data_IF_716389374654
#
_entry.id   IF_716389374654
#
_cell.length_a   1.000
_cell.length_b   1.000
_cell.length_c   1.000
_cell.angle_alpha   90.00
_cell.angle_beta   90.00
_cell.angle_gamma   90.00
#
_symmetry.space_group_name_H-M   'P 1'
#
loop_
_entity.id
_entity.type
_entity.pdbx_description
1 polymer ?
#
# COMPACT_ATOMS: atom_id res chain seq x y z
N UNK A 1 29.19 -11.40 9.39
CA UNK A 1 28.05 -10.70 9.97
C UNK A 1 26.87 -11.06 9.23
N UNK A 2 25.70 -11.02 9.67
CA UNK A 2 24.33 -11.61 9.32
C UNK A 2 24.06 -10.60 8.83
N UNK A 3 23.85 -9.80 7.66
CA UNK A 3 23.31 -8.58 7.11
C UNK A 3 21.64 -8.50 7.30
N UNK A 4 21.46 -8.24 8.29
CA UNK A 4 19.86 -7.46 8.78
C UNK A 4 19.11 -7.41 7.31
N UNK A 5 18.10 -8.46 6.87
CA UNK A 5 17.34 -8.46 5.68
C UNK A 5 16.01 -7.94 6.05
N UNK A 6 15.51 -7.38 4.83
CA UNK A 6 13.96 -6.87 4.90
C UNK A 6 12.79 -7.79 4.46
N UNK A 7 11.95 -8.04 4.58
CA UNK A 7 11.18 -9.21 3.71
C UNK A 7 9.83 -8.36 3.30
N UNK A 8 9.73 -8.28 2.06
CA UNK A 8 8.05 -7.23 2.04
C UNK A 8 7.52 -8.22 0.84
N UNK A 9 6.39 -8.48 1.26
CA UNK A 9 5.15 -8.58 0.99
C UNK A 9 4.50 -7.69 0.23
N UNK A 10 3.88 -7.83 -1.24
CA UNK A 10 3.09 -7.21 -1.91
C UNK A 10 2.52 -8.02 -3.15
N UNK A 11 1.66 -7.56 -3.11
CA UNK A 11 0.40 -7.89 -4.84
C UNK A 11 0.57 -7.95 -5.69
N UNK A 12 1.89 -6.62 -6.04
CA UNK A 12 2.47 -6.56 -7.32
C UNK A 12 3.12 -5.91 -7.78
N UNK A 13 3.75 -5.02 -8.80
CA UNK A 13 4.58 -4.01 -8.72
C UNK A 13 4.84 -2.88 -8.11
N UNK A 14 3.59 -2.78 -7.07
CA UNK A 14 3.67 -1.66 -5.70
C UNK A 14 4.66 -1.84 -4.89
N UNK A 15 5.01 -3.43 -4.65
CA UNK A 15 6.15 -3.64 -3.62
C UNK A 15 7.89 -2.96 -4.16
N UNK A 16 7.51 -3.49 -5.67
CA UNK A 16 9.25 -3.24 -6.07
C UNK A 16 9.12 -1.54 -5.96
N UNK A 17 8.27 -0.65 -6.58
CA UNK A 17 8.70 1.43 -6.35
C UNK A 17 8.62 0.94 -4.92
N UNK A 18 8.14 0.29 -3.89
CA UNK A 18 8.18 0.50 -2.53
C UNK A 18 9.79 -0.12 -2.06
N UNK A 19 10.51 -1.00 -2.65
CA UNK A 19 11.21 -1.21 -2.30
C UNK A 19 12.65 -0.31 -2.47
N UNK A 20 12.30 0.95 -3.59
CA UNK A 20 13.42 1.43 -3.94
C UNK A 20 13.40 2.86 -2.92
N UNK A 21 12.43 2.73 -1.78
CA UNK A 21 12.54 3.68 -0.76
C UNK A 21 13.26 3.07 0.13
N UNK A 22 13.66 1.81 0.08
CA UNK A 22 14.08 0.98 1.07
C UNK A 22 15.88 1.26 1.03
N UNK A 23 16.92 1.79 1.88
CA UNK A 23 18.13 1.99 1.83
C UNK A 23 18.32 0.28 2.37
N UNK A 24 17.98 -1.11 2.46
CA UNK A 24 18.36 -1.87 2.80
C UNK A 24 18.61 -3.02 2.16
N UNK A 25 19.04 -4.07 2.22
CA UNK A 25 18.86 -5.64 2.01
C UNK A 25 17.64 -5.96 2.16
N UNK A 26 16.60 -6.42 0.72
CA UNK A 26 15.33 -6.91 0.64
C UNK A 26 15.26 -7.84 0.26
N UNK A 27 14.10 -8.76 0.73
CA UNK A 27 13.88 -9.82 -0.03
C UNK A 27 12.12 -9.86 -0.22
N UNK A 28 11.79 -9.39 -1.79
CA UNK A 28 10.60 -9.03 -2.35
C UNK A 28 9.81 -10.30 -2.84
N UNK A 29 8.72 -10.29 -2.14
CA UNK A 29 7.78 -11.02 -3.26
C UNK A 29 6.54 -10.33 -3.36
N UNK A 30 6.34 -10.11 -4.71
CA UNK A 30 5.56 -10.11 -5.61
C UNK A 30 4.18 -11.05 -5.54
N UNK A 31 2.83 -10.90 -5.14
CA UNK A 31 2.12 -12.02 -5.50
C UNK A 31 1.18 -12.17 -6.27
N UNK A 32 1.71 -11.82 -7.99
CA UNK A 32 1.35 -11.59 -8.91
C UNK A 32 0.09 -12.62 -9.22
N UNK A 33 0.31 -13.75 -8.99
CA UNK A 33 -0.91 -14.88 -9.21
C UNK A 33 -2.21 -14.81 -8.50
N UNK A 34 -2.25 -14.05 -6.95
CA UNK A 34 -3.48 -13.15 -6.57
C UNK A 34 -3.57 -11.89 -6.66
N UNK A 35 -3.48 -11.20 -7.79
CA UNK A 35 -3.11 -9.68 -7.89
C UNK A 35 -5.03 -9.88 -8.33
N UNK A 36 -5.44 -8.47 -8.35
CA UNK A 36 -5.24 -7.48 -7.09
C UNK A 36 -5.61 -7.94 -5.61
N UNK A 37 -4.93 -8.01 -4.58
CA UNK A 37 -5.78 -8.43 -2.66
C UNK A 37 -6.97 -7.34 -2.85
N UNK A 38 -7.16 -6.35 -3.20
CA UNK A 38 -8.09 -5.78 -2.68
C UNK A 38 -9.59 -5.86 -3.24
N UNK A 39 -9.64 -7.67 -4.52
CA UNK A 39 -10.90 -8.19 -4.38
C UNK A 39 -11.05 -9.84 -3.99
N UNK A 40 -10.12 -9.51 -2.88
CA UNK A 40 -10.06 -10.92 -2.50
C UNK A 40 -10.77 -10.91 -0.68
N UNK A 41 -11.86 -12.24 -0.32
CA UNK A 41 -11.65 -12.42 1.18
C UNK A 41 -10.61 -11.90 2.23
N UNK A 42 -10.91 -11.57 3.34
CA UNK A 42 -10.40 -11.52 4.27
C UNK A 42 -9.55 -12.41 5.05
N UNK A 43 -10.44 -13.70 4.73
CA UNK A 43 -9.81 -15.01 5.15
C UNK A 43 -8.43 -15.13 4.12
N UNK A 44 -9.14 -15.35 3.08
CA UNK A 44 -8.05 -15.67 1.69
C UNK A 44 -6.85 -15.02 2.43
N UNK A 45 -6.84 -13.94 2.31
CA UNK A 45 -6.21 -12.44 2.57
C UNK A 45 -4.71 -13.13 3.80
N UNK A 46 -5.52 -13.07 4.90
CA UNK A 46 -5.20 -13.83 6.32
C UNK A 46 -4.06 -14.79 5.88
N UNK A 47 -4.61 -16.54 5.71
CA UNK A 47 -4.59 -17.70 5.05
C UNK A 47 -3.21 -17.25 4.29
N UNK A 48 -3.03 -16.42 3.05
CA UNK A 48 -2.09 -16.26 2.21
C UNK A 48 -0.79 -15.26 2.57
N UNK A 49 -1.03 -14.53 3.66
CA UNK A 49 -0.16 -13.73 3.84
C UNK A 49 0.34 -14.54 5.26
N UNK A 50 -0.17 -15.26 6.13
CA UNK A 50 0.20 -17.19 6.91
C UNK A 50 1.36 -17.18 6.20
N UNK A 51 1.11 -18.03 5.42
CA UNK A 51 1.92 -18.56 4.81
C UNK A 51 3.19 -18.03 4.12
N UNK A 52 3.13 -16.93 3.13
CA UNK A 52 4.43 -15.87 2.76
C UNK A 52 5.43 -15.29 3.91
N UNK A 53 4.76 -15.40 4.95
CA UNK A 53 5.63 -14.64 6.15
C UNK A 53 6.08 -15.76 6.99
N UNK A 54 5.67 -16.94 7.15
CA UNK A 54 6.32 -18.30 7.38
C UNK A 54 7.40 -18.73 6.13
N UNK A 55 7.18 -18.45 5.00
CA UNK A 55 8.23 -18.35 4.26
C UNK A 55 9.74 -17.47 4.60
N UNK A 56 9.26 -16.41 4.49
CA UNK A 56 10.02 -15.32 5.22
C UNK A 56 11.05 -15.30 6.73
N UNK A 57 10.44 -15.30 7.52
CA UNK A 57 10.56 -15.91 9.15
C UNK A 57 11.81 -16.16 8.90
N UNK A 58 12.42 -17.24 8.43
CA UNK A 58 13.65 -17.48 8.57
C UNK A 58 14.54 -17.18 7.39
N UNK A 59 14.43 -16.13 6.86
CA UNK A 59 15.49 -15.40 5.46
C UNK A 59 15.50 -13.82 6.36
N UNK A 60 14.54 -13.14 7.11
CA UNK A 60 14.28 -12.06 7.33
C UNK A 60 14.51 -12.04 9.16
N UNK A 61 15.04 -10.49 9.20
CA UNK A 61 14.76 -10.13 10.70
C UNK A 61 13.39 -9.35 10.73
N UNK A 62 13.62 -8.55 9.68
CA UNK A 62 12.09 -8.18 10.05
C UNK A 62 11.18 -8.20 8.79
N UNK A 63 9.46 -8.10 8.66
CA UNK A 63 8.92 -8.59 7.43
C UNK A 63 7.89 -7.17 7.25
N UNK A 64 7.46 -6.68 6.13
CA UNK A 64 7.04 -5.37 6.25
C UNK A 64 5.50 -5.87 4.61
N UNK A 65 4.55 -5.85 5.34
CA UNK A 65 3.39 -5.93 4.19
C UNK A 65 3.25 -4.36 3.74
N UNK A 66 3.95 -4.47 2.33
CA UNK A 66 3.68 -3.28 1.30
C UNK A 66 3.00 -3.05 1.10
N UNK A 67 1.42 -4.16 0.47
CA UNK A 67 0.56 -3.94 0.02
C UNK A 67 -0.31 -3.18 1.41
N UNK A 68 -0.78 -1.71 1.29
CA UNK A 68 -2.26 -1.35 2.06
C UNK A 68 -2.60 -2.11 2.56
N UNK A 69 -3.89 -2.52 1.50
CA UNK A 69 -4.58 -3.86 1.60
C UNK A 69 -4.54 -5.07 2.87
N UNK A 70 -3.41 -5.56 2.70
CA UNK A 70 -2.44 -6.29 4.04
C UNK A 70 -2.43 -5.75 4.75
N UNK A 71 -1.66 -4.63 5.03
CA UNK A 71 -1.45 -3.31 6.27
C UNK A 71 -2.40 -3.47 6.96
N UNK A 72 -3.69 -2.78 6.02
CA UNK A 72 -4.72 -1.97 6.78
C UNK A 72 -5.81 -3.43 7.72
N UNK A 73 -5.95 -4.59 6.73
CA UNK A 73 -6.75 -6.06 6.63
C UNK A 73 -6.04 -6.84 7.79
N UNK A 74 -5.19 -7.57 7.30
CA UNK A 74 -4.37 -8.53 7.38
C UNK A 74 -3.83 -8.46 9.14
N UNK A 75 -2.47 -7.12 8.85
CA UNK A 75 -1.93 -7.41 10.26
C UNK A 75 -1.69 -7.35 11.56
N UNK A 76 -3.33 -6.79 11.78
CA UNK A 76 -3.82 -6.61 13.32
C UNK A 76 -3.80 -8.70 13.66
N UNK A 77 -3.79 -9.42 12.64
CA UNK A 77 -4.37 -10.72 12.73
C UNK A 77 -2.42 -11.50 12.71
N UNK A 78 -1.56 -10.84 11.46
CA UNK A 78 -0.53 -12.05 12.18
C UNK A 78 0.59 -11.37 12.79
N UNK A 79 0.05 -10.30 13.46
CA UNK A 79 1.19 -9.84 14.16
C UNK A 79 1.33 -10.25 15.59
N UNK A 80 -0.27 -10.77 15.54
CA UNK A 80 0.01 -12.03 16.71
C UNK A 80 0.71 -13.57 16.79
N UNK A 81 1.25 -13.61 15.38
CA UNK A 81 2.05 -14.66 14.87
C UNK A 81 3.08 -14.30 14.90
N UNK A 82 3.89 -13.31 14.18
CA UNK A 82 5.18 -12.31 13.93
C UNK A 82 5.20 -11.17 14.80
N UNK A 83 6.51 -11.79 15.34
CA UNK A 83 6.71 -10.62 16.24
C UNK A 83 7.67 -9.46 15.65
N UNK A 84 8.32 -9.58 14.35
CA UNK A 84 9.11 -8.17 13.44
C UNK A 84 8.04 -8.27 12.23
N UNK A 85 6.98 -8.05 12.28
CA UNK A 85 6.37 -7.74 10.97
C UNK A 85 5.41 -6.39 11.19
N UNK A 86 5.30 -5.53 10.02
CA UNK A 86 4.71 -4.16 10.48
C UNK A 86 3.96 -3.76 8.87
N UNK A 87 3.30 -2.65 8.52
CA UNK A 87 2.96 -2.50 7.22
C UNK A 87 2.44 -1.34 7.19
N UNK A 88 2.79 -0.77 5.44
CA UNK A 88 2.89 0.45 5.09
C UNK A 88 1.62 1.47 5.28
N UNK A 89 0.24 1.21 5.49
CA UNK A 89 -0.39 1.74 5.95
C UNK A 89 -0.51 2.18 7.14
N UNK A 90 0.42 1.63 8.50
CA UNK A 90 0.14 2.27 9.49
C UNK A 90 0.99 3.51 10.01
N UNK A 91 1.74 3.71 8.47
CA UNK A 91 2.66 4.97 8.42
C UNK A 91 1.84 6.13 7.78
N UNK A 92 0.80 6.31 7.37
CA UNK A 92 -0.19 7.13 6.69
C UNK A 92 -1.41 7.31 8.03
N UNK A 93 -1.48 6.73 9.19
CA UNK A 93 -2.41 7.09 10.23
C UNK A 93 -1.79 8.40 10.61
N UNK A 94 -1.29 8.86 11.03
CA UNK A 94 -0.69 10.02 11.45
C UNK A 94 -0.69 11.26 10.70
N UNK A 95 -1.16 11.15 9.24
CA UNK A 95 -1.69 12.14 8.28
C UNK A 95 -3.26 12.44 7.85
N UNK A 96 -3.74 11.20 8.49
CA UNK A 96 -5.02 11.49 8.74
C UNK A 96 -6.03 12.11 9.30
N UNK A 97 -6.40 13.06 8.65
CA UNK A 97 -7.78 14.18 9.43
C UNK A 97 -8.67 14.44 8.77
N UNK A 98 -9.85 15.25 9.61
CA UNK A 98 -11.14 15.25 8.43
C UNK A 98 -11.11 15.46 7.30
N UNK A 99 -9.71 16.67 6.93
CA UNK A 99 -9.81 17.21 5.87
C UNK A 99 -9.04 16.53 4.60
N UNK A 100 -8.84 15.41 4.86
CA UNK A 100 -8.24 14.22 3.90
C UNK A 100 -9.10 13.34 3.26
N UNK A 101 -8.62 13.32 2.16
CA UNK A 101 -9.30 12.18 1.35
C UNK A 101 -8.29 10.68 0.74
N UNK A 102 -8.70 9.61 1.13
CA UNK A 102 -7.95 8.73 1.01
C UNK A 102 -8.14 7.92 -0.93
N UNK A 103 -6.84 7.95 -1.12
CA UNK A 103 -7.24 7.23 -2.89
C UNK A 103 -6.54 6.07 -2.57
N UNK A 104 -6.95 4.85 -3.08
CA UNK A 104 -6.53 3.43 -2.87
C UNK A 104 -7.04 2.33 -4.01
N UNK A 105 -7.05 1.20 -3.35
CA UNK A 105 -8.09 -0.26 -3.84
C UNK A 105 -9.34 0.29 -2.97
N UNK A 106 -10.35 -0.48 -3.73
CA UNK A 106 -11.56 -0.05 -3.11
C UNK A 106 -12.31 -0.67 -1.86
N UNK A 107 -11.09 -1.92 -1.73
CA UNK A 107 -11.80 -2.58 0.01
C UNK A 107 -10.91 -1.45 1.00
N UNK A 108 -9.39 -0.86 0.65
CA UNK A 108 -8.91 -0.46 1.63
C UNK A 108 -9.53 0.95 1.76
N UNK A 109 -9.73 2.02 0.94
CA UNK A 109 -9.95 2.90 1.04
C UNK A 109 -11.57 2.62 1.31
N UNK A 110 -12.45 1.94 1.35
CA UNK A 110 -14.07 1.72 2.08
C UNK A 110 -13.99 1.08 3.66
N UNK A 111 -12.73 0.52 3.96
CA UNK A 111 -12.63 0.44 5.12
C UNK A 111 -11.97 1.68 6.16
N UNK A 112 -10.97 2.25 4.90
CA UNK A 112 -10.39 3.29 5.64
C UNK A 112 -11.01 4.34 5.91
N UNK A 113 -12.03 4.51 5.09
CA UNK A 113 -13.11 6.10 5.22
C UNK A 113 -13.88 5.46 6.22
N UNK A 114 -14.22 4.51 6.34
CA UNK A 114 -15.29 3.73 7.45
C UNK A 114 -14.54 4.32 9.22
N UNK A 115 -13.34 3.61 9.08
CA UNK A 115 -12.62 3.93 10.22
C UNK A 115 -12.14 5.35 10.82
N UNK A 116 -11.80 6.30 9.89
CA UNK A 116 -11.54 7.54 10.10
C UNK A 116 -12.32 8.41 9.86
N UNK A 117 -13.61 8.18 9.24
CA UNK A 117 -14.61 9.04 9.00
C UNK A 117 -13.72 10.64 7.71
N UNK A 118 -13.93 9.81 6.70
CA UNK A 118 -12.88 10.50 5.49
C UNK A 118 -13.46 10.42 4.27
N UNK A 119 -13.40 11.29 3.36
CA UNK A 119 -14.12 10.99 1.89
C UNK A 119 -12.95 9.94 1.41
N UNK A 120 -13.51 9.22 0.28
CA UNK A 120 -12.23 7.92 -0.37
C UNK A 120 -12.81 8.31 -1.94
N UNK A 121 -11.77 7.83 -3.00
CA UNK A 121 -11.60 7.57 -4.21
C UNK A 121 -11.25 5.98 -4.08
N UNK A 122 -12.46 5.53 -4.56
CA UNK A 122 -11.63 3.98 -5.12
C UNK A 122 -10.61 4.39 -6.57
N UNK A 123 -9.57 4.21 -6.44
CA UNK A 123 -8.23 4.17 -7.52
C UNK A 123 -8.03 3.09 -8.16
N UNK A 124 -9.02 1.82 -8.13
CA UNK A 124 -8.41 0.25 -8.04
C UNK A 124 -7.93 0.26 -9.78
N UNK A 125 -8.92 1.01 -10.70
CA UNK A 125 -8.93 1.21 -12.50
C UNK A 125 -7.40 1.85 -12.30
N UNK A 126 -6.83 2.96 -11.90
CA UNK A 126 -5.86 3.66 -11.83
C UNK A 126 -4.48 2.06 -11.62
N UNK A 127 -4.78 1.21 -10.24
CA UNK A 127 -4.21 0.58 -9.71
C UNK A 127 -4.09 -0.80 -11.07
N UNK A 128 -4.51 -0.48 -11.75
CA UNK A 128 -4.92 -1.92 -12.50
C UNK A 128 -4.15 -1.06 -14.08
N UNK A 129 -4.35 0.11 -14.27
CA UNK A 129 -3.63 0.16 -15.69
C UNK A 129 -2.10 0.66 -15.19
N UNK A 130 -1.77 1.10 -13.88
CA UNK A 130 -0.16 1.02 -13.31
C UNK A 130 0.73 -0.35 -13.34
N UNK A 131 -0.54 -1.47 -13.00
CA UNK A 131 0.37 -2.65 -12.79
C UNK A 131 0.43 -3.19 -14.42
N UNK A 132 -0.43 -3.20 -15.58
CA UNK A 132 -0.75 -3.18 -17.00
C UNK A 132 0.54 -2.34 -17.65
N UNK A 133 0.92 -1.75 -17.50
CA UNK A 133 1.32 -0.85 -18.53
C UNK A 133 0.46 -0.06 -19.51
N UNK A 134 -0.73 0.08 -18.56
CA UNK A 134 -1.96 0.86 -20.05
C UNK A 134 -1.98 2.40 -19.83
N UNK A 135 -1.94 3.30 -20.84
CA UNK A 135 -1.84 4.70 -20.18
C UNK A 135 -3.25 4.87 -19.33
N UNK A 136 -2.55 5.99 -18.32
CA UNK A 136 -3.36 6.25 -17.27
C UNK A 136 -3.53 7.86 -17.44
N UNK A 137 -3.47 8.40 -18.28
CA UNK A 137 -3.66 10.31 -17.72
C UNK A 137 -4.80 10.57 -17.75
N UNK A 138 -5.85 9.86 -18.62
CA UNK A 138 -7.07 10.33 -18.45
C UNK A 138 -7.46 10.25 -17.13
N UNK A 139 -7.32 9.05 -16.50
CA UNK A 139 -7.58 8.55 -14.81
C UNK A 139 -7.01 9.37 -14.02
N UNK A 140 -5.46 10.12 -14.67
CA UNK A 140 -4.93 10.97 -13.07
C UNK A 140 -5.75 12.35 -13.52
N UNK A 141 -6.22 12.77 -15.03
CA UNK A 141 -6.89 14.17 -15.17
C UNK A 141 -8.35 13.64 -14.24
N UNK A 142 -9.54 12.70 -14.55
CA UNK A 142 -10.01 12.17 -13.43
C UNK A 142 -9.99 12.46 -12.04
N UNK A 143 -9.27 11.93 -11.43
CA UNK A 143 -8.75 11.96 -9.69
C UNK A 143 -8.55 13.61 -9.71
N UNK A 144 -7.56 13.97 -10.28
CA UNK A 144 -7.44 15.71 -9.96
C UNK A 144 -8.66 16.25 -9.88
N UNK A 145 -9.26 16.74 -10.78
CA UNK A 145 -10.75 16.78 -10.79
C UNK A 145 -11.42 16.84 -9.39
N UNK A 146 -11.41 15.83 -8.90
CA UNK A 146 -12.11 15.34 -7.32
C UNK A 146 -11.50 15.99 -6.16
N UNK A 147 -9.92 15.99 -6.59
CA UNK A 147 -9.34 15.93 -5.38
C UNK A 147 -9.48 17.76 -5.18
N UNK A 148 -9.53 18.28 -6.29
CA UNK A 148 -9.12 20.06 -5.68
C UNK A 148 -9.59 20.55 -3.97
N UNK A 149 -10.60 20.17 -4.03
CA UNK A 149 -11.41 20.86 -2.47
C UNK A 149 -10.74 19.81 -1.47
N UNK A 150 -9.83 19.01 -1.13
CA UNK A 150 -8.81 18.81 -0.29
C UNK A 150 -7.67 19.43 0.20
N UNK A 151 -7.67 19.44 1.12
CA UNK A 151 -5.91 19.81 1.77
C UNK A 151 -4.91 18.84 1.78
N UNK A 152 -5.34 17.96 2.20
CA UNK A 152 -4.43 16.37 1.86
C UNK A 152 -5.43 15.54 1.24
N UNK A 153 -4.14 14.70 0.76
CA UNK A 153 -4.40 13.61 -0.21
C UNK A 153 -3.41 12.07 0.03
N UNK A 154 -4.10 11.34 0.95
CA UNK A 154 -3.65 9.99 1.19
C UNK A 154 -3.31 8.91 -0.03
N UNK A 155 -2.35 8.75 -0.34
CA UNK A 155 -2.59 7.57 -1.51
C UNK A 155 -2.20 6.31 -0.94
N UNK A 156 -3.17 6.01 -0.62
CA UNK A 156 -3.07 4.25 0.13
C UNK A 156 -2.58 2.98 -0.57
N UNK A 157 -1.59 3.62 -1.69
CA UNK A 157 -1.90 1.62 -2.62
C UNK A 157 0.08 2.24 -2.85
N UNK A 158 0.94 1.45 -2.35
CA UNK A 158 1.92 1.43 -3.22
C UNK A 158 2.18 1.68 -5.06
N UNK A 159 1.41 1.13 -5.93
CA UNK A 159 1.69 1.54 -7.07
C UNK A 159 1.80 2.97 -7.24
N UNK A 160 0.87 4.14 -6.58
CA UNK A 160 0.92 5.34 -6.80
C UNK A 160 2.25 5.89 -6.63
N UNK A 161 3.52 4.99 -5.74
CA UNK A 161 5.06 5.93 -5.91
C UNK A 161 5.57 5.44 -7.27
N UNK A 162 4.64 5.15 -8.61
CA UNK A 162 5.33 5.44 -9.50
C UNK A 162 4.80 6.60 -10.33
N UNK A 163 3.68 7.58 -9.67
CA UNK A 163 3.21 8.75 -10.21
C UNK A 163 3.99 9.82 -9.67
N UNK A 164 5.11 10.29 -8.83
CA UNK A 164 5.39 11.05 -7.70
C UNK A 164 5.43 12.34 -9.12
N UNK A 165 5.46 12.02 -10.28
CA UNK A 165 5.78 13.27 -11.03
C UNK A 165 4.57 14.06 -11.63
N UNK A 166 3.34 13.14 -11.60
CA UNK A 166 2.18 13.29 -12.22
C UNK A 166 0.96 13.36 -11.42
N UNK A 167 1.50 13.64 -10.39
CA UNK A 167 0.11 14.13 -9.45
C UNK A 167 0.53 15.69 -9.19
N UNK A 168 -0.13 16.29 -9.89
CA UNK A 168 0.64 17.86 -9.85
C UNK A 168 -0.12 18.81 -8.71
N UNK A 169 -1.54 18.24 -7.97
CA UNK A 169 -2.23 18.61 -6.90
C UNK A 169 -1.93 18.43 -6.16
N UNK A 170 -1.48 17.89 -5.04
CA UNK A 170 -0.26 17.63 -4.52
C UNK A 170 0.29 18.66 -3.23
N UNK A 171 -0.84 19.20 -2.91
CA UNK A 171 0.02 20.60 -2.07
C UNK A 171 1.12 19.82 -0.72
N UNK A 172 0.54 18.59 -0.54
CA UNK A 172 1.56 18.01 0.65
C UNK A 172 1.29 16.25 0.22
N UNK A 173 2.15 15.77 -0.56
CA UNK A 173 1.97 14.08 -0.43
C UNK A 173 3.23 14.63 0.80
N UNK A 174 3.20 14.47 1.63
CA UNK A 174 3.65 13.93 2.94
C UNK A 174 4.33 12.56 2.26
N UNK A 175 5.56 12.93 1.99
CA UNK A 175 6.18 11.60 1.46
C UNK A 175 6.67 10.77 2.85
N UNK A 176 6.48 9.30 2.78
CA UNK A 176 6.78 8.22 3.50
C UNK A 176 8.06 8.48 4.37
N UNK A 177 7.96 7.99 5.25
CA UNK A 177 9.12 8.48 6.41
C UNK A 177 10.81 7.87 5.78
N UNK A 178 10.65 7.67 4.80
CA UNK A 178 12.18 7.19 4.22
C UNK A 178 12.04 8.33 2.87
N UNK A 179 11.74 9.13 2.72
CA UNK A 179 12.41 10.23 1.65
C UNK A 179 13.01 11.51 2.15
#
# INVERSE_FOLDING_TARGET
MHTKRIGIIDSGLGGLYYTRLINKSCILIMDTAFFPYGGKSKEFLIKRTIYLCKYLENKCDKIILGCNTLSLIVLPFVKLLFKNISGVFDELIPYIDKRSIIIGSKLTTKLASKLYNIDFIDGSKLIYMIENNINYEDEINRINKLIKNYDKIILACTHFLALKDNIFCIKEIKNHPFG
#
